data_IF_598524711286
#
_entry.id   IF_598524711286
#
_cell.length_a   1.000
_cell.length_b   1.000
_cell.length_c   1.000
_cell.angle_alpha   90.00
_cell.angle_beta   90.00
_cell.angle_gamma   90.00
#
_symmetry.space_group_name_H-M   'P 1'
#
loop_
_entity.id
_entity.type
_entity.pdbx_description
1 polymer ?
#
# COMPACT_ATOMS: atom_id res chain seq x y z
N UNK A 1 4.25 7.07 -9.70
CA UNK A 1 4.07 5.71 -8.90
C UNK A 1 4.31 5.98 -7.35
N UNK A 2 3.40 6.11 -6.59
CA UNK A 2 3.80 6.43 -5.20
C UNK A 2 3.07 5.25 -4.16
N UNK A 3 1.89 4.79 -5.02
CA UNK A 3 1.49 3.55 -4.22
C UNK A 3 1.93 2.44 -4.87
N UNK A 4 2.47 1.37 -3.39
CA UNK A 4 3.53 0.60 -3.89
C UNK A 4 2.65 -0.82 -3.51
N UNK A 5 1.68 -2.13 -4.34
CA UNK A 5 1.07 -3.18 -4.00
C UNK A 5 1.89 -4.00 -3.40
N UNK A 6 1.32 -5.01 -2.64
CA UNK A 6 1.99 -6.04 -2.19
C UNK A 6 0.68 -7.60 -1.75
N UNK A 7 0.84 -8.89 -2.20
CA UNK A 7 0.39 -9.65 -2.15
C UNK A 7 0.63 -10.96 -2.51
N UNK A 8 -0.06 -12.15 -2.43
CA UNK A 8 0.86 -14.11 -2.07
C UNK A 8 1.78 -13.96 -3.09
N UNK A 9 2.65 -13.85 -2.99
CA UNK A 9 3.74 -14.53 -3.76
C UNK A 9 4.05 -13.24 -4.98
N UNK A 10 3.83 -11.86 -4.92
CA UNK A 10 3.97 -11.05 -5.64
C UNK A 10 3.93 -9.47 -4.58
N UNK A 11 5.05 -8.39 -5.24
CA UNK A 11 5.60 -7.45 -4.13
C UNK A 11 6.24 -6.65 -5.44
N UNK A 12 5.90 -5.05 -5.74
CA UNK A 12 6.32 -4.07 -6.21
C UNK A 12 7.34 -3.44 -5.48
N UNK A 13 7.54 -3.68 -4.09
CA UNK A 13 8.57 -3.32 -2.60
C UNK A 13 9.37 -4.41 -2.23
N UNK A 14 10.21 -4.02 -1.72
CA UNK A 14 10.98 -4.81 -1.14
C UNK A 14 12.22 -4.55 0.15
N UNK A 15 12.79 -5.62 0.79
CA UNK A 15 13.24 -5.11 2.27
C UNK A 15 13.82 -3.97 1.79
N UNK A 16 14.82 -3.62 0.63
CA UNK A 16 15.86 -2.67 0.81
C UNK A 16 15.01 -1.30 0.62
N UNK A 17 13.86 -1.03 0.23
CA UNK A 17 13.08 0.15 0.00
C UNK A 17 12.47 0.76 1.46
N UNK A 18 13.12 0.59 2.67
CA UNK A 18 12.67 1.11 4.05
C UNK A 18 12.40 2.51 4.19
N UNK A 19 13.55 3.43 2.96
CA UNK A 19 13.25 4.92 3.22
C UNK A 19 12.12 5.35 2.49
N UNK A 20 11.48 4.75 1.29
CA UNK A 20 10.36 4.90 0.88
C UNK A 20 9.37 4.35 1.40
N UNK A 21 8.96 2.82 1.78
CA UNK A 21 8.08 2.23 2.13
C UNK A 21 7.69 2.28 3.84
N UNK A 22 9.23 3.07 4.07
CA UNK A 22 8.65 2.72 5.96
C UNK A 22 9.45 1.29 6.17
N UNK A 23 9.72 0.91 7.48
CA UNK A 23 9.86 -0.19 8.45
C UNK A 23 8.62 -1.38 7.66
N UNK A 24 7.80 -1.10 8.18
CA UNK A 24 6.30 -2.04 8.01
C UNK A 24 6.37 -2.16 6.08
N UNK A 25 6.01 -1.32 6.05
CA UNK A 25 5.53 -0.89 4.41
C UNK A 25 6.85 -2.60 3.89
N UNK A 26 8.35 -2.09 3.44
CA UNK A 26 9.44 -3.12 3.30
C UNK A 26 9.03 -4.21 3.82
N UNK A 27 8.69 -4.63 5.06
CA UNK A 27 9.09 -5.68 5.77
C UNK A 27 7.61 -6.62 5.00
N UNK A 28 6.44 -6.03 4.76
CA UNK A 28 5.19 -6.70 3.70
C UNK A 28 5.54 -6.99 2.71
N UNK A 29 6.15 -5.98 1.90
CA UNK A 29 6.66 -6.35 0.51
C UNK A 29 7.53 -7.60 0.58
N UNK A 30 8.78 -7.94 1.45
CA UNK A 30 9.67 -8.87 2.28
C UNK A 30 8.51 -10.23 2.06
N UNK A 31 7.56 -10.10 3.11
CA UNK A 31 7.41 -11.25 3.10
C UNK A 31 6.21 -11.93 2.15
N UNK A 32 5.64 -10.96 1.49
CA UNK A 32 5.04 -11.01 0.26
C UNK A 32 5.32 -11.93 -0.85
N UNK A 33 7.13 -11.41 -1.37
CA UNK A 33 7.49 -11.53 -2.13
C UNK A 33 8.05 -13.15 -1.93
N UNK A 34 8.86 -13.17 -0.40
CA UNK A 34 8.93 -14.76 -0.44
C UNK A 34 7.99 -15.77 -0.11
N UNK A 35 6.82 -15.44 -0.25
CA UNK A 35 5.69 -16.61 -0.47
C UNK A 35 5.00 -16.85 0.49
N UNK A 36 5.10 -16.01 2.01
CA UNK A 36 4.40 -15.67 2.97
C UNK A 36 3.35 -15.46 2.81
N UNK A 37 1.99 -15.67 3.30
CA UNK A 37 0.54 -15.52 3.53
C UNK A 37 0.69 -14.14 3.97
N UNK A 38 0.82 -13.59 3.37
CA UNK A 38 0.28 -11.74 3.65
C UNK A 38 -0.66 -11.84 3.15
N UNK A 39 -2.20 -10.98 4.11
CA UNK A 39 -2.88 -10.69 3.32
C UNK A 39 -2.55 -9.45 2.37
N UNK A 40 -3.39 -9.20 0.65
CA UNK A 40 -2.92 -8.21 0.52
C UNK A 40 -3.19 -6.90 0.40
N UNK A 41 -2.31 -6.03 -0.13
CA UNK A 41 -2.79 -4.92 0.59
C UNK A 41 -1.89 -3.78 -0.31
N UNK A 42 -1.26 -2.58 0.19
CA UNK A 42 -0.41 -1.35 -0.49
C UNK A 42 -0.05 -0.48 0.48
N UNK A 43 1.12 0.41 -0.19
CA UNK A 43 2.08 0.96 0.88
C UNK A 43 2.01 2.39 -0.31
N UNK A 44 1.46 3.80 0.59
CA UNK A 44 1.79 4.83 0.26
C UNK A 44 3.10 5.12 1.06
N UNK A 45 4.00 5.88 -0.34
CA UNK A 45 5.10 6.33 0.14
C UNK A 45 5.47 7.28 1.17
N UNK A 46 6.46 6.89 1.67
CA UNK A 46 7.86 8.65 2.47
C UNK A 46 6.59 9.40 2.10
N UNK A 47 7.09 9.96 0.63
CA UNK A 47 7.37 10.73 -0.64
C UNK A 47 6.38 11.84 -1.04
N UNK A 48 5.18 10.42 -1.04
CA UNK A 48 3.73 11.22 -0.72
C UNK A 48 3.37 11.91 0.51
N UNK A 49 3.45 11.02 1.50
CA UNK A 49 3.38 11.91 2.75
C UNK A 49 4.07 13.61 2.90
N UNK A 50 5.76 13.40 2.27
CA UNK A 50 6.45 14.66 2.45
C UNK A 50 5.54 15.46 1.40
N UNK A 51 5.40 15.33 -0.14
CA UNK A 51 4.48 16.32 -0.73
C UNK A 51 3.28 16.75 -0.41
N UNK A 52 2.47 15.22 0.78
CA UNK A 52 1.13 16.13 0.86
C UNK A 52 1.49 17.04 1.90
N UNK A 53 2.89 17.24 2.62
CA UNK A 53 3.23 18.21 3.65
C UNK A 53 3.37 19.53 3.19
N UNK A 54 4.26 19.50 1.73
CA UNK A 54 4.82 20.59 1.18
C UNK A 54 3.80 21.30 0.70
N UNK A 55 2.54 21.12 -0.33
CA UNK A 55 1.59 21.34 -0.50
C UNK A 55 0.47 21.81 -0.06
N UNK A 56 1.07 22.13 1.10
CA UNK A 56 -0.10 22.25 2.30
C UNK A 56 -1.39 21.51 3.16
N UNK A 57 -0.66 20.55 3.26
CA UNK A 57 -1.81 18.99 3.75
C UNK A 57 -2.90 18.85 3.03
N UNK A 58 -2.36 19.05 1.64
CA UNK A 58 -3.18 18.76 0.25
C UNK A 58 -2.86 17.18 -0.37
N UNK A 59 -3.80 16.02 -1.11
CA UNK A 59 -2.93 15.51 -1.36
C UNK A 59 -2.47 15.78 -2.89
N UNK A 60 -1.16 15.43 -3.04
CA UNK A 60 -0.61 15.70 -4.49
C UNK A 60 -1.46 15.29 -5.66
N UNK A 61 -1.48 15.68 -6.86
CA UNK A 61 -2.30 15.46 -8.04
C UNK A 61 -2.29 13.67 -8.78
N UNK A 62 -2.97 13.15 -8.87
CA UNK A 62 -2.86 12.11 -9.37
C UNK A 62 -2.64 10.63 -7.98
N UNK A 63 -1.72 11.36 -7.04
CA UNK A 63 -1.99 10.38 -5.74
C UNK A 63 -3.70 9.21 -5.43
N UNK A 64 -4.28 10.06 -5.84
CA UNK A 64 -5.68 9.56 -5.42
C UNK A 64 -6.16 8.39 -6.32
N UNK A 65 -5.55 8.63 -7.15
CA UNK A 65 -6.00 7.41 -8.81
C UNK A 65 -4.95 6.63 -9.05
N UNK A 66 -3.78 6.51 -8.43
CA UNK A 66 -2.83 5.36 -7.85
C UNK A 66 -2.92 4.75 -6.45
N UNK A 67 -3.58 5.10 -5.90
CA UNK A 67 -4.62 4.91 -4.42
C UNK A 67 -5.75 3.71 -4.90
N UNK A 68 -6.39 4.13 -5.74
CA UNK A 68 -8.07 3.42 -6.11
C UNK A 68 -7.43 2.39 -7.08
N UNK A 69 -6.27 2.57 -7.73
CA UNK A 69 -5.42 1.48 -9.00
C UNK A 69 -4.79 0.52 -8.15
N UNK A 70 -4.25 0.58 -7.17
CA UNK A 70 -3.83 -0.21 -5.72
C UNK A 70 -4.91 -0.99 -5.16
N UNK A 71 -6.01 -0.32 -4.77
CA UNK A 71 -7.34 -0.53 -4.38
C UNK A 71 -7.99 -2.09 -5.30
N UNK A 72 -8.11 -1.63 -6.05
CA UNK A 72 -8.87 -2.65 -7.22
C UNK A 72 -8.07 -4.00 -7.41
N UNK A 73 -6.59 -4.15 -7.54
CA UNK A 73 -5.97 -5.10 -7.22
C UNK A 73 -6.15 -5.71 -5.77
N UNK A 74 -6.17 -5.05 -5.22
CA UNK A 74 -6.26 -5.75 -3.25
C UNK A 74 -7.75 -6.41 -3.58
N UNK A 75 -9.01 -5.63 -4.30
CA UNK A 75 -10.39 -6.26 -4.40
C UNK A 75 -10.29 -7.66 -5.69
N UNK A 76 -9.59 -7.39 -6.50
CA UNK A 76 -9.39 -8.60 -7.19
C UNK A 76 -8.79 -9.88 -6.17
N UNK A 77 -7.47 -9.39 -5.91
CA UNK A 77 -6.60 -10.78 -5.28
C UNK A 77 -7.96 -11.34 -3.77
N UNK A 78 -8.67 -10.13 -3.10
CA UNK A 78 -9.68 -10.70 -2.19
C UNK A 78 -10.74 -11.53 -2.83
N UNK A 79 -11.15 -11.19 -3.75
CA UNK A 79 -12.63 -11.48 -4.69
C UNK A 79 -13.53 -11.13 -3.96
N UNK A 80 -13.45 -9.90 -3.17
CA UNK A 80 -14.09 -8.97 -1.99
C UNK A 80 -14.04 -7.29 -2.34
N UNK A 81 -15.18 -6.49 -2.83
CA UNK A 81 -15.32 -5.08 -2.87
C UNK A 81 -15.35 -4.39 -1.92
N UNK A 82 -14.91 -3.05 -1.87
CA UNK A 82 -15.45 -1.63 -0.73
C UNK A 82 -16.99 -1.25 -0.82
N UNK A 83 -17.62 -1.64 0.08
CA UNK A 83 -19.44 -1.40 -0.25
C UNK A 83 -19.96 -2.10 -0.36
N UNK A 84 -19.68 -3.59 -1.51
CA UNK A 84 -20.53 -4.24 -1.43
C UNK A 84 -20.82 -4.87 0.00
N UNK A 85 -22.28 -5.05 -0.10
CA UNK A 85 -22.64 -5.58 0.92
C UNK A 85 -22.59 -7.25 0.63
N UNK A 86 -22.65 -7.82 -0.01
CA UNK A 86 -22.59 -9.32 -0.67
C UNK A 86 -21.60 -9.91 -0.39
N UNK A 87 -20.38 -9.32 -0.86
CA UNK A 87 -19.32 -9.80 -0.54
C UNK A 87 -17.66 -8.56 -0.25
N UNK A 88 -18.24 -8.24 1.31
CA UNK A 88 -17.66 -7.18 1.97
C UNK A 88 -16.07 -7.16 1.75
N UNK A 89 -15.12 -6.15 1.21
CA UNK A 89 -13.88 -5.92 1.83
C UNK A 89 -13.70 -4.78 2.89
N UNK A 90 -12.83 -5.21 4.06
CA UNK A 90 -12.41 -4.34 5.14
C UNK A 90 -11.49 -4.40 4.94
N UNK A 91 -10.46 -3.18 5.39
CA UNK A 91 -9.43 -2.57 4.91
C UNK A 91 -9.13 -2.32 6.45
N UNK A 92 -7.72 -2.41 7.20
CA UNK A 92 -7.12 -1.94 8.46
C UNK A 92 -5.71 -0.27 7.70
N UNK A 93 -6.03 0.45 7.82
CA UNK A 93 -4.91 1.59 7.92
C UNK A 93 -4.09 1.23 9.20
N UNK A 94 -2.54 1.76 8.68
CA UNK A 94 -1.47 1.30 9.81
C UNK A 94 -0.64 2.38 9.06
N UNK A 95 0.16 3.15 10.20
CA UNK A 95 1.18 4.21 9.74
C UNK A 95 2.59 3.05 9.91
N UNK A 96 3.79 3.52 9.28
CA UNK A 96 4.96 3.12 9.24
C UNK A 96 6.10 4.36 8.78
N UNK A 97 6.94 4.78 9.90
CA UNK A 97 8.37 5.38 9.34
C UNK A 97 8.94 4.62 9.02
N UNK A 98 9.91 5.26 8.20
CA UNK A 98 11.23 4.48 7.92
C UNK A 98 12.24 4.68 8.86
N UNK A 99 12.23 5.43 9.94
CA UNK A 99 12.62 5.03 11.31
C UNK A 99 11.75 5.40 12.31
N UNK A 100 11.27 4.30 13.75
CA UNK A 100 10.40 4.75 14.25
C UNK A 100 11.29 5.02 15.73
#
# INVERSE_FOLDING_TARGET
MQGITFGKGRSEGNKGMKSLLGGKGANLAEMASIGLSVPPGLTISTEACQEYQQVGKKLPEGLWDEIIEGLNIVEKDMGAFLGDPAKPLLLSVRSGAAVS
#
